data_IF_931492987809
#
_entry.id   IF_931492987809
#
_cell.length_a   1.000
_cell.length_b   1.000
_cell.length_c   1.000
_cell.angle_alpha   90.00
_cell.angle_beta   90.00
_cell.angle_gamma   90.00
#
_symmetry.space_group_name_H-M   'P 1'
#
loop_
_entity.id
_entity.type
_entity.pdbx_description
1 polymer ?
#
# COMPACT_ATOMS: atom_id res chain seq x y z
N UNK A 1 -17.01 -5.10 -9.79
CA UNK A 1 -16.07 -4.32 -9.14
C UNK A 1 -14.81 -4.79 -9.38
N UNK A 2 -13.76 -4.04 -9.94
CA UNK A 2 -11.99 -4.73 -9.61
C UNK A 2 -11.76 -5.13 -8.12
N UNK A 3 -10.88 -6.07 -8.14
CA UNK A 3 -10.19 -6.35 -6.63
C UNK A 3 -9.07 -5.05 -6.61
N UNK A 4 -9.06 -4.25 -7.77
CA UNK A 4 -7.99 -3.41 -7.00
C UNK A 4 -8.87 -2.11 -6.15
N UNK A 5 -9.97 -2.32 -6.71
CA UNK A 5 -11.27 -0.97 -6.73
C UNK A 5 -11.69 -1.93 -4.91
N UNK A 6 -11.83 -2.88 -4.92
CA UNK A 6 -11.71 -3.35 -3.28
C UNK A 6 -10.77 -2.72 -2.14
N UNK A 7 -9.70 -3.07 -2.66
CA UNK A 7 -8.19 -3.09 -2.10
C UNK A 7 -8.20 -1.19 -2.12
N UNK A 8 -8.47 -0.35 -2.99
CA UNK A 8 -8.31 1.03 -2.89
C UNK A 8 -9.67 1.38 -1.94
N UNK A 9 -11.03 0.86 -1.47
CA UNK A 9 -12.06 0.96 -0.73
C UNK A 9 -11.36 0.42 0.84
N UNK A 10 -10.63 -0.22 0.70
CA UNK A 10 -9.99 -1.00 2.66
C UNK A 10 -9.32 0.24 3.18
N UNK A 11 -8.13 0.35 2.00
CA UNK A 11 -6.89 1.82 2.02
C UNK A 11 -7.72 2.77 2.30
N UNK A 12 -8.72 3.78 1.70
CA UNK A 12 -9.69 4.43 2.56
C UNK A 12 -9.82 4.59 3.07
N UNK A 13 -10.27 3.58 4.16
CA UNK A 13 -11.20 2.90 5.42
C UNK A 13 -10.19 3.31 6.54
N UNK A 14 -9.07 2.54 5.72
CA UNK A 14 -8.10 2.32 6.75
C UNK A 14 -7.35 3.39 7.30
N UNK A 15 -7.14 3.93 5.92
CA UNK A 15 -6.62 5.76 6.19
C UNK A 15 -7.49 6.83 7.23
N UNK A 16 -8.77 6.17 7.19
CA UNK A 16 -9.69 7.48 7.49
C UNK A 16 -10.09 8.74 6.39
N UNK A 17 -9.41 9.09 5.27
CA UNK A 17 -9.52 9.92 4.05
C UNK A 17 -9.38 9.38 2.44
N UNK A 18 -9.58 9.84 1.74
CA UNK A 18 -9.55 9.82 0.52
C UNK A 18 -8.41 9.98 -0.25
N UNK A 19 -6.81 9.97 0.73
CA UNK A 19 -5.60 10.45 0.52
C UNK A 19 -4.95 9.06 -0.25
N UNK A 20 -5.66 8.16 -0.82
CA UNK A 20 -5.23 6.51 -0.89
C UNK A 20 -5.00 6.81 -2.86
N UNK A 21 -3.87 7.26 -3.22
CA UNK A 21 -3.19 6.82 -4.38
C UNK A 21 -2.72 5.89 -5.49
N UNK A 22 -2.94 5.39 -6.13
CA UNK A 22 -2.78 4.00 -7.06
C UNK A 22 -1.98 4.94 -8.58
N UNK A 23 -0.44 4.68 -8.37
CA UNK A 23 -0.15 5.36 -9.25
C UNK A 23 -0.19 5.96 -9.68
N UNK A 24 0.41 6.95 -9.31
CA UNK A 24 -0.34 8.46 -9.55
C UNK A 24 1.21 9.03 -10.17
N UNK A 25 0.67 9.99 -11.29
CA UNK A 25 1.80 10.68 -11.93
C UNK A 25 2.85 11.72 -11.11
N UNK A 26 4.17 12.11 -11.43
CA UNK A 26 5.02 12.43 -10.15
C UNK A 26 4.55 14.04 -9.80
N UNK A 27 3.77 14.43 -11.38
CA UNK A 27 2.87 15.58 -10.99
C UNK A 27 2.19 16.24 -10.00
N UNK A 28 1.63 14.74 -9.48
CA UNK A 28 0.48 15.23 -8.74
C UNK A 28 0.88 15.61 -7.85
N UNK A 29 -0.06 16.95 -7.05
CA UNK A 29 0.52 17.19 -5.58
C UNK A 29 -0.49 16.29 -4.12
N UNK A 30 0.67 15.74 -3.50
CA UNK A 30 0.17 14.89 -2.54
C UNK A 30 -0.10 15.75 -1.43
N UNK A 31 -1.19 14.76 -0.66
CA UNK A 31 -1.80 15.69 0.61
C UNK A 31 -1.59 14.53 1.83
N UNK A 32 -0.87 14.72 2.98
CA UNK A 32 -0.33 14.04 4.06
C UNK A 32 -1.02 14.01 5.09
N UNK A 33 -0.98 13.02 5.56
CA UNK A 33 -0.28 11.73 5.67
C UNK A 33 -1.78 11.34 4.60
N UNK A 34 -0.58 10.02 3.47
CA UNK A 34 -1.34 9.34 2.13
C UNK A 34 -0.71 7.86 2.36
N UNK A 35 -1.64 7.37 1.42
CA UNK A 35 -1.07 5.83 1.18
C UNK A 35 -0.89 6.17 -0.99
N UNK A 36 -0.03 5.42 -0.87
CA UNK A 36 0.35 5.58 -2.35
C UNK A 36 0.74 3.67 -3.01
N UNK A 37 0.00 2.92 -3.54
CA UNK A 37 0.12 1.87 -3.83
C UNK A 37 0.21 1.43 -4.91
N UNK A 38 1.17 0.93 -5.74
CA UNK A 38 1.73 0.37 -7.22
C UNK A 38 1.10 -1.36 -7.34
N UNK A 39 1.64 -1.45 -8.98
CA UNK A 39 1.15 -2.84 -9.20
C UNK A 39 2.58 -3.41 -9.06
N UNK A 40 3.28 -4.64 -9.02
CA UNK A 40 4.70 -4.65 -8.42
C UNK A 40 4.59 -6.01 -9.09
N UNK A 41 4.88 -6.01 -10.59
CA UNK A 41 4.72 -6.92 -11.36
C UNK A 41 6.06 -8.34 -11.33
N UNK A 42 7.01 -7.50 -10.15
CA UNK A 42 8.34 -8.46 -10.27
C UNK A 42 8.65 -9.78 -9.84
N UNK A 43 6.81 -9.92 -9.23
CA UNK A 43 7.11 -11.47 -8.85
C UNK A 43 6.05 -12.32 -8.66
N UNK A 44 5.59 -13.65 -9.26
CA UNK A 44 3.77 -14.20 -8.84
C UNK A 44 4.21 -15.32 -7.91
N UNK A 45 3.46 -15.19 -7.09
CA UNK A 45 3.02 -16.17 -6.03
C UNK A 45 3.07 -17.67 -7.16
N UNK A 46 3.88 -18.15 -6.72
CA UNK A 46 3.91 -19.57 -7.48
C UNK A 46 3.03 -20.68 -6.22
N UNK A 47 1.83 -20.50 -7.20
CA UNK A 47 1.04 -21.22 -6.21
C UNK A 47 0.08 -22.22 -7.76
N UNK A 48 0.32 -23.19 -7.64
CA UNK A 48 0.28 -23.69 -9.12
C UNK A 48 -1.49 -24.27 -8.86
N UNK A 49 -1.78 -24.59 -7.82
CA UNK A 49 -3.10 -24.96 -7.16
C UNK A 49 -3.96 -24.28 -6.29
N UNK A 50 -3.16 -23.09 -6.00
CA UNK A 50 -3.29 -22.31 -4.95
C UNK A 50 -4.26 -21.50 -5.49
N UNK A 51 -5.28 -21.23 -4.23
CA UNK A 51 -5.79 -19.63 -4.55
C UNK A 51 -5.60 -18.32 -4.98
N UNK A 52 -4.44 -18.39 -5.12
CA UNK A 52 -3.45 -17.21 -4.77
C UNK A 52 -3.37 -16.80 -6.60
N UNK A 53 -3.70 -17.70 -7.25
CA UNK A 53 -3.87 -17.77 -8.86
C UNK A 53 -4.05 -16.26 -9.44
N UNK A 54 -4.99 -15.91 -9.03
CA UNK A 54 -5.44 -14.49 -9.54
C UNK A 54 -5.20 -13.15 -8.76
N UNK A 55 -4.25 -13.82 -7.61
CA UNK A 55 -3.41 -12.65 -6.70
C UNK A 55 -2.79 -12.02 -7.16
N UNK A 56 -2.58 -10.62 -7.06
CA UNK A 56 -1.37 -9.79 -7.46
C UNK A 56 -0.75 -9.43 -6.15
N UNK A 57 0.30 -9.03 -6.82
CA UNK A 57 1.16 -8.16 -5.49
C UNK A 57 1.17 -7.01 -6.10
N UNK A 58 0.94 -6.12 -4.72
CA UNK A 58 1.36 -4.34 -4.59
C UNK A 58 2.19 -3.88 -3.83
N UNK A 59 3.00 -2.89 -4.21
CA UNK A 59 3.78 -2.44 -3.09
C UNK A 59 2.93 -1.73 -2.58
N UNK A 60 3.05 -1.39 -1.29
CA UNK A 60 2.23 0.08 -0.66
C UNK A 60 2.85 0.75 0.33
N UNK A 61 3.14 2.20 0.07
CA UNK A 61 3.87 2.78 0.78
C UNK A 61 3.11 4.07 1.47
N UNK A 62 3.19 4.14 2.93
CA UNK A 62 2.48 5.05 3.62
C UNK A 62 3.34 6.02 4.21
N UNK A 63 2.44 7.21 3.34
CA UNK A 63 3.85 8.55 3.80
C UNK A 63 3.29 9.75 4.78
N UNK A 64 3.88 9.86 5.90
CA UNK A 64 3.20 10.45 6.88
C UNK A 64 4.51 11.57 7.84
N UNK A 65 4.41 12.62 7.93
CA UNK A 65 5.50 12.96 8.95
C UNK A 65 5.27 13.23 10.24
N UNK A 66 4.24 12.02 10.70
CA UNK A 66 4.21 11.77 11.96
C UNK A 66 5.11 10.36 12.47
N UNK A 67 6.27 10.67 13.03
CA UNK A 67 7.26 9.48 13.19
C UNK A 67 6.10 7.90 14.31
N UNK A 68 5.04 8.50 15.04
CA UNK A 68 3.95 7.70 15.77
C UNK A 68 3.09 7.80 14.90
N UNK A 69 2.76 7.61 14.25
CA UNK A 69 1.85 7.07 13.37
C UNK A 69 1.30 6.06 13.25
N UNK A 70 -0.23 5.60 13.80
CA UNK A 70 -0.38 4.40 13.70
C UNK A 70 -1.02 3.57 12.30
N UNK A 71 -0.71 4.41 11.60
CA UNK A 71 -1.23 4.12 10.23
C UNK A 71 -0.58 2.90 9.61
N UNK A 72 0.71 2.48 9.67
CA UNK A 72 1.55 1.56 8.83
C UNK A 72 0.89 0.49 9.82
N UNK A 73 1.12 0.46 11.08
CA UNK A 73 0.75 -0.89 11.95
C UNK A 73 -0.46 -0.97 11.16
N UNK A 74 -1.29 -0.42 11.35
CA UNK A 74 -3.31 -0.77 10.67
C UNK A 74 -2.79 -1.35 9.16
N UNK A 75 -2.15 -1.04 8.42
CA UNK A 75 -1.53 -1.58 7.13
C UNK A 75 -0.71 -2.97 7.31
N UNK A 76 -0.23 -2.92 8.11
CA UNK A 76 0.87 -4.64 8.53
C UNK A 76 -0.18 -5.37 8.95
N UNK A 77 -1.55 -5.26 9.50
CA UNK A 77 -2.46 -6.16 9.73
C UNK A 77 -3.17 -7.05 8.94
N UNK A 78 -3.28 -5.91 7.34
CA UNK A 78 -3.90 -7.01 6.59
C UNK A 78 -3.17 -7.94 6.17
N UNK A 79 -4.01 -9.10 5.65
CA UNK A 79 -3.89 -10.13 5.12
C UNK A 79 -2.73 -10.22 4.29
N UNK A 80 -1.77 -11.29 3.88
CA UNK A 80 -0.71 -11.48 3.23
C UNK A 80 0.18 -10.23 3.03
N UNK A 81 -0.03 -9.43 4.06
CA UNK A 81 0.85 -7.57 3.71
C UNK A 81 2.00 -8.16 4.66
N UNK A 82 3.33 -7.89 4.09
CA UNK A 82 4.32 -7.75 5.13
C UNK A 82 5.10 -6.81 4.83
N UNK A 83 6.00 -6.34 5.82
CA UNK A 83 7.07 -5.39 5.99
C UNK A 83 7.88 -4.99 4.99
N UNK A 84 8.36 -4.31 4.06
CA UNK A 84 9.73 -3.73 3.46
C UNK A 84 10.99 -3.36 4.08
N UNK A 85 10.53 -2.31 4.08
CA UNK A 85 11.52 -1.57 5.00
C UNK A 85 10.72 0.26 4.74
N UNK A 86 11.73 0.97 5.45
CA UNK A 86 11.18 2.71 5.75
C UNK A 86 12.22 3.25 5.47
N UNK A 87 11.89 4.33 5.14
CA UNK A 87 13.03 5.65 5.35
C UNK A 87 12.36 6.61 5.27
N UNK A 88 13.32 7.87 5.15
CA UNK A 88 13.04 9.16 5.48
C UNK A 88 13.33 9.89 4.28
N UNK A 89 12.42 11.09 3.84
CA UNK A 89 12.66 12.05 2.83
C UNK A 89 11.89 13.06 3.09
N UNK A 90 12.48 14.25 2.61
CA UNK A 90 11.60 15.60 2.71
C UNK A 90 11.35 15.49 4.03
N UNK A 91 11.44 15.21 5.00
CA UNK A 91 11.30 15.04 6.38
C UNK A 91 9.90 14.72 6.76
N UNK A 92 9.45 13.60 5.57
CA UNK A 92 8.62 12.67 5.61
C UNK A 92 8.97 11.41 5.77
N UNK A 93 8.16 10.09 6.71
CA UNK A 93 8.77 8.95 7.27
C UNK A 93 7.76 8.50 5.94
N UNK A 94 8.64 7.20 5.29
CA UNK A 94 7.81 6.78 4.56
C UNK A 94 7.85 4.50 5.13
N UNK A 95 6.70 4.65 4.70
CA UNK A 95 6.72 3.11 5.17
C UNK A 95 6.14 1.90 3.88
N UNK A 96 7.41 1.10 3.55
CA UNK A 96 6.55 0.31 2.41
C UNK A 96 6.30 -0.81 2.60
N UNK A 97 5.25 -1.79 2.24
CA UNK A 97 4.95 -2.63 2.65
C UNK A 97 4.96 -3.74 1.09
N UNK A 98 5.03 -4.86 0.83
CA UNK A 98 3.84 -5.73 -0.04
C UNK A 98 2.83 -6.58 0.54
N UNK A 99 1.76 -6.47 -0.68
CA UNK A 99 0.95 -7.04 -0.04
C UNK A 99 0.69 -7.71 -1.46
N UNK A 100 -0.34 -8.66 -1.02
CA UNK A 100 -0.64 -10.02 -2.30
C UNK A 100 -2.73 -9.70 -2.32
N UNK A 101 -2.85 -9.63 -2.89
CA UNK A 101 -4.73 -9.05 -3.53
C UNK A 101 -5.08 -9.54 -4.08
#
# INVERSE_FOLDING_TARGET
VSKRQDLQNILVALLGSSNVYFQPPESIKLIYPCIIYRRDSARTIFADDSPYKNTKRYQITVIDGNPDSGIPDKVAKLPLCSYDRSFSADNLNHDVFNLFF
#
